data_IF_546904585930
#
_entry.id   IF_546904585930
#
_cell.length_a   1.000
_cell.length_b   1.000
_cell.length_c   1.000
_cell.angle_alpha   90.00
_cell.angle_beta   90.00
_cell.angle_gamma   90.00
#
_symmetry.space_group_name_H-M   'P 1'
#
loop_
_entity.id
_entity.type
_entity.pdbx_description
1 polymer ?
#
# COMPACT_ATOMS: atom_id res chain seq x y z
N UNK A 1 -9.93 13.64 -1.57
CA UNK A 1 -8.62 12.96 -2.16
C UNK A 1 -8.12 13.12 -3.52
N UNK A 2 -6.73 12.67 -3.60
CA UNK A 2 -6.12 13.10 -4.80
C UNK A 2 -5.06 12.00 -4.62
N UNK A 3 -5.07 11.01 -5.46
CA UNK A 3 -3.52 10.03 -5.84
C UNK A 3 -2.10 10.95 -5.67
N UNK A 4 -1.92 12.01 -6.83
CA UNK A 4 -0.92 12.93 -6.57
C UNK A 4 -1.31 14.53 -6.81
N UNK A 5 -0.38 15.40 -5.72
CA UNK A 5 -0.51 16.69 -6.03
C UNK A 5 0.39 16.86 -6.90
N UNK A 6 0.45 17.85 -8.29
CA UNK A 6 1.16 18.25 -8.99
C UNK A 6 2.02 19.34 -8.48
N UNK A 7 0.94 20.00 -8.20
CA UNK A 7 1.97 21.51 -7.32
C UNK A 7 2.93 21.19 -6.32
N UNK A 8 2.95 19.80 -5.99
CA UNK A 8 4.49 19.61 -4.86
C UNK A 8 3.94 20.00 -3.02
N UNK A 9 2.57 19.78 -3.34
CA UNK A 9 1.78 19.86 -1.65
C UNK A 9 1.76 18.44 -0.74
N UNK A 10 0.98 18.90 -0.12
CA UNK A 10 1.23 17.62 0.85
C UNK A 10 -0.38 16.89 0.58
N UNK A 11 -1.09 17.28 -0.22
CA UNK A 11 -2.17 16.82 -0.64
C UNK A 11 -2.83 15.50 -1.36
N UNK A 12 -2.15 15.48 -1.79
CA UNK A 12 -1.43 13.80 -2.47
C UNK A 12 -1.27 12.39 -1.94
N UNK A 13 -2.13 11.44 -2.05
CA UNK A 13 -1.52 10.17 -1.29
C UNK A 13 -0.34 9.82 -1.40
N UNK A 14 0.29 9.76 -2.68
CA UNK A 14 2.04 9.57 -3.35
C UNK A 14 2.86 10.79 -2.63
N UNK A 15 2.48 11.69 -2.39
CA UNK A 15 3.43 13.16 -2.23
C UNK A 15 3.21 12.59 -0.54
N UNK A 16 2.39 12.77 0.23
CA UNK A 16 2.41 11.88 1.85
C UNK A 16 3.25 10.41 1.78
N UNK A 17 3.12 9.69 0.92
CA UNK A 17 4.14 8.29 0.96
C UNK A 17 5.39 8.70 0.87
N UNK A 18 6.09 9.41 -0.09
CA UNK A 18 7.23 10.03 -0.19
C UNK A 18 7.64 10.70 0.58
N UNK A 19 7.07 11.49 1.73
CA UNK A 19 7.32 12.10 2.62
C UNK A 19 7.59 10.97 4.31
N UNK A 20 6.74 9.96 4.26
CA UNK A 20 6.80 9.31 5.20
C UNK A 20 7.95 8.13 4.84
N UNK A 21 8.36 7.97 3.62
CA UNK A 21 9.08 6.78 3.42
C UNK A 21 10.23 6.90 3.99
N UNK A 22 11.25 7.98 4.22
CA UNK A 22 12.48 7.91 4.65
C UNK A 22 12.24 7.55 6.83
N UNK A 23 10.90 7.65 7.25
CA UNK A 23 10.66 7.85 8.44
C UNK A 23 10.23 6.35 9.33
N UNK A 24 10.97 5.28 9.03
CA UNK A 24 10.96 3.69 9.31
C UNK A 24 11.50 3.86 10.37
N UNK A 25 12.44 4.26 10.91
CA UNK A 25 13.58 4.52 11.78
C UNK A 25 12.71 4.61 13.45
N UNK A 26 11.94 5.51 13.13
CA UNK A 26 10.77 6.35 14.00
C UNK A 26 9.53 5.08 14.51
N UNK A 27 9.06 4.39 13.38
CA UNK A 27 8.32 2.99 13.55
C UNK A 27 8.52 2.28 14.56
N UNK A 28 7.70 2.09 15.51
CA UNK A 28 8.07 1.29 16.78
C UNK A 28 7.05 0.90 17.51
N UNK A 29 6.75 -0.47 18.30
CA UNK A 29 5.52 -0.71 19.33
C UNK A 29 5.75 0.92 19.93
N UNK A 30 4.97 1.49 20.66
CA UNK A 30 4.53 2.88 20.98
C UNK A 30 4.69 4.16 20.56
N UNK A 31 4.76 4.07 19.39
CA UNK A 31 5.17 5.59 18.34
C UNK A 31 4.94 5.02 17.03
N UNK A 32 4.29 5.34 16.29
CA UNK A 32 4.04 5.34 15.11
C UNK A 32 4.03 6.05 14.17
N UNK A 33 4.63 6.20 12.94
CA UNK A 33 4.47 7.45 11.93
C UNK A 33 2.91 7.95 11.30
N UNK A 34 2.47 8.89 11.44
CA UNK A 34 0.87 8.86 10.99
C UNK A 34 0.70 10.25 9.80
N UNK A 35 0.73 9.11 8.63
CA UNK A 35 1.17 9.87 7.13
C UNK A 35 -0.71 10.55 7.22
N UNK A 36 -1.67 10.49 7.70
CA UNK A 36 -3.47 11.15 7.90
C UNK A 36 -3.68 10.44 7.65
N UNK A 37 -5.14 10.49 7.94
CA UNK A 37 -6.33 9.33 7.66
C UNK A 37 -6.48 9.11 6.45
N UNK A 38 -7.15 8.08 6.28
CA UNK A 38 -7.77 7.14 5.33
C UNK A 38 -8.85 7.78 4.71
N UNK A 39 -8.30 8.14 3.40
CA UNK A 39 -9.40 8.97 2.39
C UNK A 39 -10.33 8.03 1.21
N UNK A 40 -10.00 6.45 1.74
CA UNK A 40 -10.78 5.82 0.70
C UNK A 40 -12.18 5.76 0.57
N UNK A 41 -13.09 5.84 -0.17
CA UNK A 41 -14.26 6.20 -0.42
C UNK A 41 -14.82 7.45 -0.11
N UNK A 42 -14.16 8.50 0.05
CA UNK A 42 -14.48 10.10 0.20
C UNK A 42 -14.73 10.43 -1.55
N UNK A 43 -14.37 10.34 -2.51
CA UNK A 43 -14.32 10.59 -4.13
C UNK A 43 -13.56 11.96 -3.72
N UNK A 44 -13.73 12.70 -4.74
CA UNK A 44 -13.34 14.37 -5.01
C UNK A 44 -13.69 15.24 -4.50
N UNK A 45 -14.94 15.64 -4.13
CA UNK A 45 -15.41 16.47 -3.55
C UNK A 45 -15.41 16.98 -1.94
N UNK A 46 -15.04 18.02 -1.83
CA UNK A 46 -15.30 18.86 -0.66
C UNK A 46 -15.87 20.00 -0.18
N UNK A 47 -16.80 20.05 0.32
CA UNK A 47 -17.86 21.07 0.45
C UNK A 47 -17.23 22.39 1.44
N UNK A 48 -16.67 21.81 2.12
CA UNK A 48 -16.04 22.50 3.30
C UNK A 48 -14.72 23.18 3.16
N UNK A 49 -14.06 23.48 2.18
CA UNK A 49 -12.75 24.13 1.89
C UNK A 49 -13.14 24.67 0.08
N UNK A 50 -13.87 24.41 -0.42
CA UNK A 50 -14.16 24.74 -2.08
C UNK A 50 -13.56 24.09 -2.99
N UNK A 51 -13.28 22.88 -2.38
CA UNK A 51 -12.11 22.21 -3.22
C UNK A 51 -12.81 21.53 -3.99
N UNK A 52 -12.38 20.73 -5.33
CA UNK A 52 -13.31 20.13 -5.81
C UNK A 52 -11.97 19.33 -6.81
N UNK A 53 -11.70 17.80 -6.79
CA UNK A 53 -10.86 16.65 -7.68
C UNK A 53 -11.49 15.78 -7.74
N UNK A 54 -11.17 14.88 -9.24
CA UNK A 54 -11.29 14.08 -9.18
C UNK A 54 -11.93 12.72 -8.29
N UNK A 55 -10.84 12.89 -7.01
CA UNK A 55 -10.97 11.87 -6.23
C UNK A 55 -10.03 10.51 -6.75
N UNK A 56 -10.03 9.33 -6.56
CA UNK A 56 -9.49 8.61 -7.15
C UNK A 56 -10.12 7.03 -6.99
N UNK A 57 -9.49 6.29 -8.34
CA UNK A 57 -9.94 5.21 -8.46
C UNK A 57 -10.10 4.28 -7.20
N UNK A 58 -11.14 3.17 -7.49
CA UNK A 58 -11.18 2.13 -6.51
C UNK A 58 -9.57 1.79 -6.56
N UNK A 59 -8.52 0.94 -7.72
CA UNK A 59 -7.71 0.39 -7.19
C UNK A 59 -6.81 1.46 -6.66
N UNK A 60 -6.60 3.05 -6.85
CA UNK A 60 -6.05 3.52 -6.17
C UNK A 60 -6.31 3.66 -4.21
N UNK A 61 -7.84 3.85 -4.47
CA UNK A 61 -8.18 3.92 -2.93
C UNK A 61 -7.94 2.05 -2.14
N UNK A 62 -7.47 1.36 -3.05
CA UNK A 62 -6.91 0.14 -2.53
C UNK A 62 -5.40 0.12 -2.23
N UNK A 63 -5.13 0.19 -3.35
CA UNK A 63 -3.39 0.93 -2.84
C UNK A 63 -3.22 2.11 -1.52
N UNK A 64 -3.85 2.56 -1.68
CA UNK A 64 -3.83 3.69 -0.28
C UNK A 64 -4.25 2.89 0.84
N UNK A 65 -5.02 2.20 0.94
CA UNK A 65 -5.01 1.13 2.61
C UNK A 65 -3.92 0.66 2.24
N UNK A 66 -3.64 -0.29 1.33
CA UNK A 66 -2.53 -1.54 1.43
C UNK A 66 -1.19 -0.74 1.61
N UNK A 67 -0.74 0.36 1.46
CA UNK A 67 0.05 1.18 1.47
C UNK A 67 0.07 1.19 3.25
N UNK A 68 -0.65 2.23 3.57
CA UNK A 68 -0.83 2.44 5.18
C UNK A 68 -0.64 1.39 5.87
N UNK A 69 -1.44 0.42 5.62
CA UNK A 69 -0.90 -1.09 5.92
C UNK A 69 1.02 -1.46 5.73
N UNK A 70 1.26 -1.30 5.22
CA UNK A 70 2.67 -1.89 4.89
C UNK A 70 3.54 -0.71 6.08
N UNK A 71 2.83 0.50 5.74
CA UNK A 71 3.83 1.73 6.69
C UNK A 71 3.40 1.51 8.09
N UNK A 72 2.60 0.14 8.59
CA UNK A 72 2.31 0.20 9.74
C UNK A 72 1.68 1.84 10.45
N UNK A 73 0.96 1.99 9.97
CA UNK A 73 0.15 3.22 10.10
C UNK A 73 -1.46 3.59 10.79
N UNK A 74 -1.88 4.33 11.71
CA UNK A 74 -2.95 4.18 11.84
C UNK A 74 -3.95 4.37 11.02
N UNK A 75 -4.60 3.68 11.26
CA UNK A 75 -6.14 3.19 10.46
C UNK A 75 -7.07 4.33 10.99
N UNK A 76 -7.42 5.06 10.86
CA UNK A 76 -8.40 5.92 10.90
C UNK A 76 -8.90 6.61 9.46
N UNK A 77 -10.29 6.10 9.88
CA UNK A 77 -11.51 6.51 8.45
C UNK A 77 -11.81 7.88 8.46
N UNK A 78 -11.53 8.59 7.35
CA UNK A 78 -11.66 9.79 7.01
C UNK A 78 -13.25 10.07 6.36
N UNK A 79 -14.06 9.09 6.08
CA UNK A 79 -15.22 8.73 5.13
C UNK A 79 -16.14 8.82 5.80
N UNK A 80 -17.53 8.82 5.26
CA UNK A 80 -18.32 8.86 6.60
C UNK A 80 -19.31 6.95 6.35
N UNK A 81 -18.89 6.51 7.37
CA UNK A 81 -18.70 5.21 7.57
C UNK A 81 -20.15 4.74 7.62
N UNK A 82 -21.12 5.51 7.57
CA UNK A 82 -22.76 5.01 7.66
C UNK A 82 -23.31 5.15 5.68
N UNK A 83 -21.88 5.24 4.99
CA UNK A 83 -22.78 5.50 3.54
C UNK A 83 -21.58 4.95 2.74
N UNK A 84 -21.03 3.84 3.22
CA UNK A 84 -20.01 3.07 2.41
C UNK A 84 -20.55 1.82 1.53
N UNK A 85 -20.21 2.13 0.40
CA UNK A 85 -20.42 1.28 -0.73
C UNK A 85 -19.57 -0.10 -0.35
N UNK A 86 -19.84 -1.05 -1.22
CA UNK A 86 -19.15 -2.51 -0.83
C UNK A 86 -17.96 -2.60 -1.51
N UNK A 87 -17.61 -1.62 -2.75
CA UNK A 87 -16.06 -1.69 -2.51
C UNK A 87 -15.01 -1.12 -1.38
N UNK A 88 -15.77 0.08 -0.99
CA UNK A 88 -14.88 0.92 0.43
C UNK A 88 -15.24 -0.38 1.38
N UNK A 89 -16.40 -1.15 1.61
CA UNK A 89 -16.26 -2.02 2.80
C UNK A 89 -15.60 -3.30 2.21
N UNK A 90 -14.94 -3.37 1.37
CA UNK A 90 -14.19 -4.76 1.02
C UNK A 90 -12.91 -4.06 1.27
N UNK A 91 -11.93 -2.83 0.74
CA UNK A 91 -11.01 -2.43 0.54
C UNK A 91 -10.81 -2.11 2.30
N UNK A 92 -11.82 -1.57 2.90
CA UNK A 92 -11.33 -1.36 4.57
C UNK A 92 -11.00 -2.65 5.55
N UNK A 93 -11.59 -3.56 5.32
CA UNK A 93 -12.34 -4.91 6.02
C UNK A 93 -11.51 -5.76 5.60
N UNK A 94 -10.46 -5.75 4.77
CA UNK A 94 -9.40 -6.84 4.33
C UNK A 94 -8.32 -6.88 5.26
N UNK A 95 -8.52 -8.23 5.89
CA UNK A 95 -8.05 -8.78 7.30
C UNK A 95 -6.82 -8.97 6.83
N UNK A 96 -6.29 -9.48 5.70
CA UNK A 96 -4.84 -9.94 5.91
C UNK A 96 -3.92 -8.83 5.33
N UNK A 97 -4.61 -7.62 5.28
CA UNK A 97 -3.61 -6.16 5.20
C UNK A 97 -3.80 -5.11 6.62
N UNK A 98 -5.00 -6.20 6.94
CA UNK A 98 -5.20 -5.43 8.71
C UNK A 98 -4.05 -6.05 9.43
N UNK A 99 -4.17 -7.44 9.35
CA UNK A 99 -3.24 -8.49 9.78
C UNK A 99 -1.31 -7.85 9.30
N UNK A 100 -0.94 -7.18 8.22
CA UNK A 100 -0.23 -6.93 7.98
C UNK A 100 0.47 -5.63 8.72
N UNK A 101 -0.76 -4.61 8.74
CA UNK A 101 -0.81 -3.16 9.56
C UNK A 101 -0.51 -3.64 10.98
N UNK A 102 -0.86 -4.58 11.82
CA UNK A 102 -1.02 -5.29 13.41
C UNK A 102 -0.09 -5.76 13.59
N UNK A 103 0.78 -6.85 12.73
CA UNK A 103 1.94 -7.16 13.33
C UNK A 103 2.77 -6.64 14.13
N UNK A 104 3.03 -7.62 15.31
CA UNK A 104 3.45 -6.90 16.97
C UNK A 104 4.73 -6.73 16.81
N UNK A 105 5.72 -6.43 15.67
CA UNK A 105 7.01 -5.87 15.28
C UNK A 105 7.19 -4.51 15.24
N UNK A 106 5.56 -4.12 14.52
CA UNK A 106 5.27 -2.58 14.32
C UNK A 106 6.14 -2.02 13.56
N UNK A 107 7.04 -2.65 12.65
CA UNK A 107 7.89 -2.35 11.65
C UNK A 107 7.26 -1.15 10.62
N UNK A 108 7.71 -0.15 10.53
CA UNK A 108 7.13 0.18 8.56
C UNK A 108 8.05 -0.47 7.17
N UNK A 109 7.36 -0.56 6.59
CA UNK A 109 7.51 -1.25 5.28
C UNK A 109 9.32 -0.54 4.91
N UNK A 110 9.97 -0.31 4.08
CA UNK A 110 11.06 -0.08 3.77
C UNK A 110 11.00 -0.18 2.51
N UNK A 111 11.24 0.87 1.38
CA UNK A 111 11.31 0.87 0.05
C UNK A 111 12.67 0.60 -0.82
N UNK A 112 11.95 -1.16 -0.68
CA UNK A 112 13.64 -2.04 -1.55
C UNK A 112 13.81 -1.32 -3.26
N UNK A 113 13.01 -1.06 -3.71
CA UNK A 113 13.29 -0.52 -4.96
C UNK A 113 12.42 0.55 -5.27
N UNK A 114 13.67 1.57 -5.87
CA UNK A 114 12.65 2.74 -6.77
C UNK A 114 13.36 3.38 -7.76
N UNK A 115 12.56 2.48 -8.91
CA UNK A 115 12.51 2.65 -10.09
C UNK A 115 11.51 3.97 -10.71
N UNK A 116 11.72 4.16 -12.06
CA UNK A 116 11.43 5.49 -12.35
C UNK A 116 9.67 5.13 -12.74
N UNK A 117 9.06 3.93 -12.73
CA UNK A 117 7.81 3.57 -12.48
C UNK A 117 6.99 3.01 -11.73
N UNK A 118 7.46 2.47 -10.68
CA UNK A 118 7.20 1.67 -9.51
C UNK A 118 7.87 1.95 -8.70
N UNK A 119 7.43 1.32 -7.60
CA UNK A 119 8.37 0.99 -6.31
C UNK A 119 8.40 -0.39 -5.53
N UNK A 120 9.09 -0.99 -5.31
CA UNK A 120 9.03 -2.24 -4.19
C UNK A 120 8.86 -1.84 -2.86
N UNK A 121 7.93 -2.26 -1.98
CA UNK A 121 8.30 -1.66 -0.45
C UNK A 121 7.97 -3.57 0.28
N UNK A 122 9.14 -3.75 1.10
CA UNK A 122 9.18 -4.42 2.15
C UNK A 122 9.17 -4.90 3.71
N UNK A 123 8.38 -5.58 3.99
CA UNK A 123 7.97 -5.41 5.29
C UNK A 123 8.24 -6.42 6.38
N UNK A 124 9.01 -6.85 7.11
CA UNK A 124 9.53 -8.23 7.66
C UNK A 124 7.84 -8.40 8.95
N UNK A 125 7.81 -9.44 8.82
CA UNK A 125 6.62 -10.21 9.73
C UNK A 125 7.33 -10.54 10.99
N UNK A 126 6.35 -10.95 12.33
CA UNK A 126 6.81 -11.24 13.13
C UNK A 126 7.02 -13.14 13.05
N UNK A 127 6.23 -13.18 12.02
CA UNK A 127 6.59 -15.48 11.93
C UNK A 127 7.50 -15.50 11.08
N UNK A 128 8.14 -14.42 10.73
CA UNK A 128 9.93 -14.45 10.44
C UNK A 128 9.45 -14.65 8.60
N UNK A 129 8.33 -14.35 7.99
CA UNK A 129 7.27 -13.85 6.48
C UNK A 129 8.13 -12.40 6.64
N UNK A 130 8.06 -12.28 4.73
CA UNK A 130 8.09 -10.88 4.49
C UNK A 130 6.61 -10.39 3.13
N UNK A 131 5.90 -9.10 4.05
CA UNK A 131 5.45 -8.39 3.32
C UNK A 131 5.89 -7.69 2.26
N UNK A 132 5.40 -8.38 0.79
CA UNK A 132 6.47 -7.18 -0.13
C UNK A 132 5.04 -6.63 -0.93
N UNK A 133 4.88 -5.18 -1.17
CA UNK A 133 4.09 -4.40 -1.57
C UNK A 133 5.19 -3.99 -3.42
N UNK A 134 4.05 -3.99 -4.34
CA UNK A 134 4.34 -3.30 -5.72
C UNK A 134 3.65 -2.17 -6.08
N UNK A 135 4.19 -1.02 -6.36
CA UNK A 135 3.50 0.17 -6.39
C UNK A 135 3.59 0.63 -7.55
N UNK A 136 2.23 0.96 -8.34
CA UNK A 136 2.84 1.33 -10.07
C UNK A 136 2.64 2.78 -9.71
N UNK A 137 3.30 3.88 -10.39
CA UNK A 137 2.99 5.11 -9.67
C UNK A 137 2.85 5.96 -10.72
N UNK A 138 2.82 5.41 -12.06
CA UNK A 138 2.08 6.06 -13.73
C UNK A 138 0.67 5.62 -13.88
N UNK A 139 0.17 6.79 -15.06
CA UNK A 139 -1.05 6.25 -15.90
C UNK A 139 -1.27 5.17 -16.54
N UNK A 140 -0.02 4.55 -17.01
CA UNK A 140 -0.05 3.63 -17.83
C UNK A 140 0.66 2.07 -16.89
N UNK A 141 0.22 0.85 -17.91
CA UNK A 141 0.54 -0.81 -16.85
C UNK A 141 1.87 -0.59 -16.45
N UNK A 142 2.66 -1.48 -15.53
CA UNK A 142 4.25 -1.68 -15.18
C UNK A 142 4.18 -3.37 -14.82
N UNK A 143 4.86 -3.76 -14.96
CA UNK A 143 5.62 -4.90 -15.63
C UNK A 143 6.58 -5.07 -14.29
N UNK A 144 6.32 -5.75 -12.83
CA UNK A 144 7.53 -5.77 -12.09
C UNK A 144 7.97 -7.17 -11.86
N UNK A 145 9.04 -7.16 -12.37
CA UNK A 145 9.73 -8.43 -11.72
C UNK A 145 10.07 -8.53 -10.27
N UNK A 146 9.76 -9.70 -9.40
CA UNK A 146 10.20 -9.61 -8.09
C UNK A 146 11.01 -11.50 -8.03
N UNK A 147 12.21 -11.52 -7.84
CA UNK A 147 12.60 -13.10 -7.85
C UNK A 147 14.19 -12.56 -6.49
N UNK A 148 14.67 -13.72 -6.04
CA UNK A 148 15.44 -13.62 -4.95
C UNK A 148 16.62 -12.30 -5.23
N UNK A 149 17.40 -11.69 -6.38
CA UNK A 149 18.09 -11.67 -6.18
C UNK A 149 17.71 -9.85 -6.47
N UNK A 150 16.30 -9.29 -6.93
CA UNK A 150 15.73 -8.15 -6.53
C UNK A 150 15.33 -7.70 -5.43
N UNK A 151 14.74 -8.80 -4.14
CA UNK A 151 14.78 -8.41 -2.78
C UNK A 151 15.96 -9.34 -2.08
N UNK A 152 16.46 -8.72 -0.99
CA UNK A 152 17.25 -9.52 -0.22
C UNK A 152 16.65 -10.23 0.30
N UNK A 153 16.87 -11.55 1.10
CA UNK A 153 16.34 -11.90 1.99
C UNK A 153 14.98 -12.68 1.39
N UNK A 154 14.42 -12.75 0.41
CA UNK A 154 13.30 -13.34 -0.41
C UNK A 154 13.01 -14.55 -0.27
N UNK A 155 11.81 -15.02 0.66
CA UNK A 155 12.03 -16.61 0.13
C UNK A 155 10.77 -16.48 -0.70
N UNK A 156 10.74 -17.70 -1.55
CA UNK A 156 10.00 -18.16 -2.68
C UNK A 156 9.12 -19.19 -2.81
N UNK A 157 9.39 -19.77 -1.61
CA UNK A 157 8.46 -21.34 -1.25
C UNK A 157 7.48 -21.36 -1.14
N UNK A 158 6.81 -20.36 -0.69
CA UNK A 158 5.36 -19.87 -0.62
C UNK A 158 4.62 -18.56 -0.36
N UNK A 159 4.35 -17.85 -1.20
CA UNK A 159 3.81 -16.54 -2.10
C UNK A 159 2.39 -16.59 -2.12
N UNK A 160 1.86 -15.69 -0.86
CA UNK A 160 0.30 -15.56 -1.15
C UNK A 160 0.26 -13.74 -1.46
N UNK A 161 -0.99 -13.87 -2.50
CA UNK A 161 -1.45 -12.44 -2.83
C UNK A 161 -2.72 -12.47 -2.26
N UNK A 162 -2.04 -11.11 -0.94
CA UNK A 162 -3.16 -10.19 0.13
C UNK A 162 -4.14 -10.00 -0.61
N UNK A 163 -4.31 -9.22 -1.86
CA UNK A 163 -5.56 -8.69 -2.69
C UNK A 163 -6.35 -10.11 -3.23
N UNK A 164 -6.01 -10.60 -4.04
CA UNK A 164 -6.37 -11.35 -4.66
C UNK A 164 -6.83 -13.04 -3.39
N UNK A 165 -6.93 -13.08 -2.22
CA UNK A 165 -6.71 -14.20 -1.44
C UNK A 165 -6.48 -15.25 -1.87
N UNK A 166 -5.20 -15.88 -2.58
CA UNK A 166 -5.03 -16.83 -3.22
C UNK A 166 -3.52 -16.99 -2.87
N UNK A 167 -3.30 -17.80 -3.21
CA UNK A 167 -1.56 -18.46 -3.27
C UNK A 167 -1.31 -18.33 -5.35
N UNK A 168 0.04 -17.80 -5.29
CA UNK A 168 0.41 -17.68 -6.87
C UNK A 168 1.17 -18.70 -7.56
N UNK A 169 0.89 -19.46 -7.76
CA UNK A 169 1.16 -20.72 -8.75
C UNK A 169 2.67 -20.62 -9.09
N UNK A 170 3.45 -21.34 -9.01
CA UNK A 170 4.79 -21.27 -9.41
C UNK A 170 5.81 -20.30 -9.21
N UNK A 171 6.05 -19.65 -8.50
CA UNK A 171 7.25 -18.32 -7.88
C UNK A 171 8.28 -18.76 -7.26
N UNK A 172 8.70 -19.96 -7.77
CA UNK A 172 9.96 -20.61 -7.10
C UNK A 172 11.11 -20.05 -7.75
N UNK A 173 11.23 -19.31 -8.82
CA UNK A 173 12.23 -18.81 -9.20
C UNK A 173 12.12 -17.37 -9.59
N UNK A 174 11.01 -16.71 -9.10
CA UNK A 174 10.33 -15.37 -9.35
C UNK A 174 9.62 -15.30 -10.41
N UNK A 175 8.63 -14.16 -10.38
CA UNK A 175 7.28 -13.97 -11.29
C UNK A 175 7.01 -12.69 -11.94
N UNK A 176 6.45 -12.64 -12.66
CA UNK A 176 6.48 -10.87 -13.07
C UNK A 176 4.80 -10.53 -12.30
N UNK A 177 4.78 -9.71 -11.82
CA UNK A 177 3.86 -8.78 -10.73
C UNK A 177 3.22 -7.86 -12.10
N UNK A 178 2.40 -8.19 -13.07
CA UNK A 178 1.60 -6.84 -13.55
C UNK A 178 0.60 -6.06 -12.90
N UNK A 179 0.81 -4.78 -13.13
CA UNK A 179 0.42 -3.65 -12.48
C UNK A 179 -0.87 -2.77 -13.17
N UNK A 180 -2.18 -2.28 -13.40
CA UNK A 180 -2.94 -1.34 -13.84
C UNK A 180 -2.33 -0.09 -12.98
N UNK A 181 -2.55 0.95 -13.67
CA UNK A 181 -2.78 2.49 -13.50
C UNK A 181 -2.56 2.59 -11.67
N UNK A 182 -1.58 2.96 -11.18
CA UNK A 182 -2.10 3.51 -9.46
C UNK A 182 -2.45 2.11 -8.70
N UNK A 183 -1.99 1.29 -9.67
CA UNK A 183 -2.43 -0.55 -8.76
C UNK A 183 -1.15 -0.43 -7.37
N UNK A 184 -1.48 -1.15 -6.37
CA UNK A 184 -0.45 -1.87 -5.56
C UNK A 184 -1.18 -3.01 -5.49
N UNK A 185 -0.16 -3.95 -5.54
CA UNK A 185 -0.40 -4.93 -5.22
C UNK A 185 0.45 -5.53 -3.77
N UNK A 186 0.17 -7.18 -2.70
CA UNK A 186 0.76 -7.13 -1.62
C UNK A 186 0.89 -8.62 -1.61
N UNK A 187 1.80 -9.33 -1.42
CA UNK A 187 2.15 -10.41 -1.44
C UNK A 187 3.10 -10.87 0.00
N UNK A 188 2.46 -12.00 0.49
CA UNK A 188 3.13 -12.50 1.80
C UNK A 188 4.32 -13.61 1.69
N UNK A 189 5.50 -13.84 1.69
CA UNK A 189 6.67 -14.72 1.13
C UNK A 189 7.30 -15.42 2.23
N UNK A 190 6.72 -16.41 2.14
CA UNK A 190 7.88 -17.51 3.03
C UNK A 190 8.67 -18.58 2.65
#
# INVERSE_FOLDING_TARGET
>A
SRWTDEKGGLRGILNILEINAPLSEYARPGGWNDPDMLVVGIGGKSKSIGYESEGCTNEQYQSHFALWCMMASPLLCGNDVRQMNDSTLQILLNKDLIAINQDPLGIQAERAIRADHYDVWVKPLSDGSKAIACLNRISGPVDVELNVKTVEGLSLDRVYDVIEGSLVAEASTGWVVKLAPGECKVFICK
#
